data_IF_708312897533
#
_entry.id   IF_708312897533
#
_cell.length_a   1.000
_cell.length_b   1.000
_cell.length_c   1.000
_cell.angle_alpha   90.00
_cell.angle_beta   90.00
_cell.angle_gamma   90.00
#
_symmetry.space_group_name_H-M   'P 1'
#
loop_
_entity.id
_entity.type
_entity.pdbx_description
1 polymer ?
#
# COMPACT_ATOMS: atom_id res chain seq x y z
N UNK A 1 13.88 -21.99 12.33
CA UNK A 1 13.33 -20.96 11.36
C UNK A 1 12.26 -21.62 9.88
N UNK A 2 11.80 -22.95 10.44
CA UNK A 2 10.57 -23.65 9.35
C UNK A 2 9.35 -22.58 9.41
N UNK A 3 9.28 -21.66 10.32
CA UNK A 3 7.67 -21.40 10.82
C UNK A 3 7.36 -19.81 9.48
N UNK A 4 8.24 -19.54 9.61
CA UNK A 4 8.24 -18.03 8.67
C UNK A 4 8.28 -18.21 7.26
N UNK A 5 8.81 -19.34 6.73
CA UNK A 5 8.48 -19.49 5.32
C UNK A 5 7.16 -20.35 4.77
N UNK A 6 6.56 -21.09 6.26
CA UNK A 6 5.04 -21.42 6.21
C UNK A 6 4.33 -20.24 6.25
N UNK A 7 4.71 -19.85 7.25
CA UNK A 7 3.64 -18.47 7.18
C UNK A 7 3.77 -17.42 5.69
N UNK A 8 4.96 -17.43 4.93
CA UNK A 8 5.23 -16.69 3.96
C UNK A 8 4.03 -17.37 2.65
N UNK A 9 3.92 -18.77 2.64
CA UNK A 9 3.50 -19.62 1.61
C UNK A 9 1.64 -19.54 2.32
N UNK A 10 1.54 -19.86 3.36
CA UNK A 10 0.11 -19.26 3.46
C UNK A 10 -0.33 -17.95 3.13
N UNK A 11 0.47 -16.80 3.25
CA UNK A 11 0.07 -15.61 2.71
C UNK A 11 -0.37 -15.60 1.59
N UNK A 12 0.79 -16.17 0.58
CA UNK A 12 0.92 -16.00 -1.05
C UNK A 12 -0.54 -17.29 -1.41
N UNK A 13 -0.44 -18.03 -0.87
CA UNK A 13 -1.87 -18.46 -1.07
C UNK A 13 -2.88 -18.10 -1.13
N UNK A 14 -3.34 -17.63 0.34
CA UNK A 14 -4.54 -16.23 0.58
C UNK A 14 -4.43 -15.45 -0.57
N UNK A 15 -3.43 -14.76 -1.15
CA UNK A 15 -3.60 -13.64 -1.68
C UNK A 15 -4.23 -14.46 -3.62
N UNK A 16 -3.82 -15.62 -3.93
CA UNK A 16 -4.00 -16.11 -4.93
C UNK A 16 -5.48 -16.55 -4.70
N UNK A 17 -5.72 -16.94 -3.91
CA UNK A 17 -7.55 -17.47 -3.51
C UNK A 17 -8.39 -15.92 -3.48
N UNK A 18 -7.59 -15.00 -3.07
CA UNK A 18 -8.15 -14.00 -3.47
C UNK A 18 -8.42 -13.22 -4.37
N UNK A 19 -7.91 -13.38 -5.62
CA UNK A 19 -7.11 -13.08 -6.68
C UNK A 19 -8.46 -13.91 -7.65
N UNK A 20 -8.38 -15.32 -7.42
CA UNK A 20 -9.28 -16.02 -8.04
C UNK A 20 -10.84 -15.96 -8.54
N UNK A 21 -10.94 -15.52 -6.74
CA UNK A 21 -12.48 -14.74 -6.04
C UNK A 21 -12.89 -14.04 -6.90
N UNK A 22 -12.19 -12.83 -6.97
CA UNK A 22 -12.39 -11.74 -7.61
C UNK A 22 -12.34 -11.26 -9.24
N UNK A 23 -11.98 -12.28 -9.83
CA UNK A 23 -11.16 -11.71 -10.93
C UNK A 23 -10.35 -10.87 -11.20
N UNK A 24 -9.24 -10.27 -12.00
CA UNK A 24 -8.89 -9.34 -11.74
C UNK A 24 -9.28 -8.33 -12.57
N UNK A 25 -10.28 -7.70 -11.80
CA UNK A 25 -11.61 -6.94 -12.30
C UNK A 25 -11.10 -5.24 -12.35
N UNK A 26 -10.99 -4.75 -13.16
CA UNK A 26 -10.60 -3.67 -13.82
C UNK A 26 -11.53 -2.66 -13.72
N UNK A 27 -12.84 -2.76 -12.69
CA UNK A 27 -13.62 -1.60 -12.53
C UNK A 27 -12.95 -0.29 -12.40
N UNK A 28 -13.49 0.33 -13.29
CA UNK A 28 -13.06 2.10 -13.09
C UNK A 28 -13.93 2.21 -12.03
N UNK A 29 -13.39 2.51 -10.67
CA UNK A 29 -13.98 2.78 -9.26
C UNK A 29 -13.89 4.24 -9.59
N UNK A 30 -15.27 4.70 -9.37
CA UNK A 30 -15.34 6.50 -9.38
C UNK A 30 -14.98 6.74 -8.16
N UNK A 31 -13.99 7.86 -8.76
CA UNK A 31 -12.78 8.76 -7.64
C UNK A 31 -13.53 8.77 -6.16
N UNK A 32 -12.90 7.60 -5.40
CA UNK A 32 -13.17 7.60 -3.72
C UNK A 32 -12.05 8.00 -3.37
N UNK A 33 -12.07 8.81 -2.00
CA UNK A 33 -10.67 9.12 -1.20
C UNK A 33 -10.01 8.18 -0.77
N UNK A 34 -8.99 7.73 -0.91
CA UNK A 34 -8.20 6.73 -0.26
C UNK A 34 -8.14 6.58 0.72
N UNK A 35 -8.47 5.57 1.79
CA UNK A 35 -8.67 5.29 3.49
C UNK A 35 -7.07 5.72 4.40
N UNK A 36 -6.99 6.14 5.20
CA UNK A 36 -6.18 6.48 6.46
C UNK A 36 -5.12 4.95 6.28
N UNK A 37 -5.48 4.03 6.71
CA UNK A 37 -4.42 2.80 5.70
C UNK A 37 -3.66 2.63 4.41
N UNK A 38 -4.88 2.64 3.63
CA UNK A 38 -4.42 3.13 2.30
C UNK A 38 -2.90 4.22 2.03
N UNK A 39 -3.60 5.32 2.63
CA UNK A 39 -2.40 6.28 2.16
C UNK A 39 -0.97 6.50 3.38
N UNK A 40 -0.97 5.91 4.18
CA UNK A 40 -0.47 5.21 5.72
C UNK A 40 0.54 4.29 4.71
N UNK A 41 -0.08 3.22 3.92
CA UNK A 41 1.09 2.09 3.59
C UNK A 41 1.60 2.31 2.63
N UNK A 42 0.90 3.26 1.48
CA UNK A 42 1.20 3.93 0.35
C UNK A 42 2.33 4.68 0.53
N UNK A 43 2.58 5.58 1.54
CA UNK A 43 3.39 6.29 1.97
C UNK A 43 4.77 5.97 2.80
N UNK A 44 4.65 4.93 3.37
CA UNK A 44 6.07 3.98 4.24
C UNK A 44 6.45 3.30 3.26
N UNK A 45 5.74 2.48 2.20
CA UNK A 45 6.44 2.18 0.94
C UNK A 45 7.17 3.01 0.11
N UNK A 46 6.32 4.23 -0.19
CA UNK A 46 7.67 5.33 -0.92
C UNK A 46 8.37 5.80 -0.40
N UNK A 47 8.66 5.80 0.88
CA UNK A 47 9.48 6.24 2.10
C UNK A 47 11.37 5.08 1.64
N UNK A 48 10.14 3.78 1.59
CA UNK A 48 11.50 2.79 1.10
C UNK A 48 12.26 2.92 -0.34
N UNK A 49 10.75 3.30 -1.40
CA UNK A 49 11.01 3.07 -2.33
C UNK A 49 10.37 3.94 -3.32
N UNK A 50 10.37 5.00 -3.99
CA UNK A 50 9.80 5.84 -4.99
C UNK A 50 9.58 5.14 -6.36
N UNK A 51 10.22 3.37 -6.25
CA UNK A 51 10.29 2.98 -7.99
C UNK A 51 9.83 1.34 -7.24
N UNK A 52 8.65 1.20 -6.60
CA UNK A 52 7.83 0.06 -6.40
C UNK A 52 8.30 -1.21 -7.82
N UNK A 53 8.81 -2.39 -7.67
CA UNK A 53 8.67 -3.18 -9.16
C UNK A 53 7.03 -3.37 -9.56
N UNK A 54 6.74 -4.72 -10.37
CA UNK A 54 5.59 -4.50 -10.87
C UNK A 54 4.97 -5.36 -10.19
N UNK A 55 5.76 -6.28 -9.09
CA UNK A 55 5.64 -7.40 -8.11
C UNK A 55 5.35 -6.83 -7.04
N UNK A 56 5.46 -5.84 -6.29
CA UNK A 56 5.63 -4.99 -4.98
C UNK A 56 4.12 -4.35 -5.69
N UNK A 57 3.82 -4.30 -7.08
CA UNK A 57 2.76 -2.96 -7.20
C UNK A 57 1.14 -3.81 -7.09
N UNK A 58 1.28 -5.31 -7.51
CA UNK A 58 0.58 -5.89 -7.28
C UNK A 58 0.06 -6.51 -5.92
N UNK A 59 1.43 -7.00 -5.15
CA UNK A 59 0.86 -6.99 -3.66
C UNK A 59 0.21 -6.14 -2.90
N UNK A 60 0.44 -4.65 -3.11
CA UNK A 60 0.14 -3.55 -2.44
C UNK A 60 -1.53 -3.18 -3.40
N UNK A 61 -1.84 -3.79 -4.79
CA UNK A 61 -2.74 -3.44 -5.02
C UNK A 61 -4.10 -4.64 -4.41
N UNK A 62 -3.96 -6.17 -3.72
CA UNK A 62 -4.32 -7.08 -3.12
C UNK A 62 -4.72 -6.43 -1.57
N UNK A 63 -3.14 -6.29 -1.06
CA UNK A 63 -3.52 -5.82 0.41
C UNK A 63 -3.97 -4.36 0.75
N UNK A 64 -4.19 -3.89 -0.16
CA UNK A 64 -5.27 -2.28 -0.01
C UNK A 64 -6.58 -2.17 -0.67
N UNK A 65 -6.97 -3.45 -1.43
CA UNK A 65 -7.96 -3.60 -1.90
C UNK A 65 -8.29 -2.21 -3.06
N UNK A 66 -7.01 -2.19 -3.97
CA UNK A 66 -6.88 -1.32 -4.83
C UNK A 66 -6.28 -1.52 -6.04
N UNK A 67 -7.19 -1.09 -7.53
CA UNK A 67 -7.08 -1.56 -8.69
C UNK A 67 -5.09 -1.16 -9.19
N UNK A 68 -4.51 -2.25 -10.04
CA UNK A 68 -3.11 -2.03 -10.00
C UNK A 68 -2.52 -0.61 -10.42
N UNK A 69 -3.82 -0.32 -11.74
CA UNK A 69 -3.76 1.00 -12.00
C UNK A 69 -3.38 2.60 -11.31
N UNK A 70 -4.58 1.90 -10.24
CA UNK A 70 -4.67 3.27 -8.78
C UNK A 70 -3.23 3.26 -8.20
N UNK A 71 -2.46 1.96 -7.95
CA UNK A 71 -1.66 2.33 -7.03
C UNK A 71 -0.21 2.53 -8.19
N UNK A 72 -0.36 2.86 -9.48
CA UNK A 72 0.41 2.82 -10.36
C UNK A 72 0.54 4.58 -10.42
N UNK A 73 -0.95 5.18 -10.58
CA UNK A 73 -0.92 6.40 -10.91
C UNK A 73 -0.45 7.49 -9.57
N UNK A 74 -0.69 6.36 -8.43
CA UNK A 74 -0.74 6.96 -6.99
C UNK A 74 0.72 7.54 -6.63
N UNK A 75 1.86 6.42 -7.41
CA UNK A 75 2.92 6.67 -7.20
C UNK A 75 3.45 7.56 -8.32
N UNK A 76 2.96 7.83 -9.29
CA UNK A 76 3.39 8.75 -10.31
C UNK A 76 2.78 10.12 -9.97
N UNK A 77 1.80 10.36 -9.34
CA UNK A 77 1.91 11.91 -8.95
C UNK A 77 2.33 11.98 -7.59
N UNK A 78 2.45 10.97 -6.82
CA UNK A 78 3.75 11.07 -5.85
C UNK A 78 5.07 11.99 -5.82
N UNK A 79 5.51 11.94 -6.77
CA UNK A 79 6.78 12.00 -7.37
C UNK A 79 6.76 13.40 -8.24
N UNK A 80 6.00 13.35 -8.78
CA UNK A 80 5.37 15.03 -9.45
C UNK A 80 5.15 15.89 -8.04
N UNK A 81 3.99 15.47 -6.95
CA UNK A 81 3.92 16.56 -6.13
C UNK A 81 5.28 16.97 -4.80
N UNK A 82 6.42 16.14 -4.83
CA UNK A 82 7.68 16.31 -4.32
C UNK A 82 8.57 17.46 -5.52
N UNK A 83 8.44 18.06 -6.25
CA UNK A 83 8.99 18.43 -7.41
C UNK A 83 10.71 17.90 -7.51
N UNK A 84 10.67 16.71 -7.89
CA UNK A 84 12.09 16.54 -8.38
C UNK A 84 12.09 17.22 -9.70
N UNK A 85 13.33 18.37 -10.06
CA UNK A 85 13.08 19.22 -11.07
C UNK A 85 13.18 18.03 -12.45
N UNK A 86 12.25 17.90 -13.39
CA UNK A 86 11.93 17.55 -14.39
C UNK A 86 12.89 16.78 -15.25
N UNK A 87 14.05 17.24 -15.42
CA UNK A 87 15.13 16.88 -16.18
C UNK A 87 16.39 15.49 -15.27
N UNK A 88 16.03 16.16 -14.08
CA UNK A 88 16.41 15.25 -12.85
C UNK A 88 15.54 13.61 -12.94
N UNK A 89 14.53 14.34 -12.56
CA UNK A 89 13.49 13.30 -12.66
C UNK A 89 13.59 12.12 -13.52
N UNK A 90 12.99 13.00 -15.19
CA UNK A 90 13.23 12.29 -16.09
C UNK A 90 15.09 10.88 -16.18
N UNK A 91 16.04 11.62 -15.79
CA UNK A 91 17.12 10.64 -15.73
C UNK A 91 17.16 9.71 -14.50
N UNK A 92 16.73 10.21 -13.60
CA UNK A 92 16.15 9.28 -12.26
C UNK A 92 15.29 8.34 -12.87
N UNK A 93 14.05 8.38 -13.45
CA UNK A 93 13.18 7.73 -13.69
C UNK A 93 13.72 6.44 -14.68
N UNK A 94 14.41 6.85 -15.73
CA UNK A 94 15.24 5.85 -16.91
C UNK A 94 16.36 4.99 -16.30
N UNK A 95 16.69 5.27 -15.20
CA UNK A 95 17.71 4.59 -14.94
C UNK A 95 17.78 3.97 -13.30
N UNK A 96 16.22 4.63 -12.73
CA UNK A 96 16.68 3.62 -11.34
C UNK A 96 16.54 2.39 -11.19
N UNK A 97 16.81 1.59 -10.71
CA UNK A 97 16.08 -0.07 -10.18
C UNK A 97 14.76 -0.28 -9.60
N UNK A 98 14.00 -0.59 -10.48
CA UNK A 98 12.85 -1.20 -9.88
C UNK A 98 12.99 -2.12 -8.59
N UNK A 99 12.53 -1.38 -7.22
CA UNK A 99 12.77 -2.49 -6.04
C UNK A 99 11.71 -3.66 -5.98
N UNK A 100 12.16 -4.61 -6.05
CA UNK A 100 11.55 -5.82 -5.31
C UNK A 100 11.25 -5.17 -3.53
N UNK A 101 10.32 -4.98 -2.90
CA UNK A 101 9.97 -5.12 -1.81
C UNK A 101 9.38 -6.57 -1.54
N UNK A 102 9.73 -7.27 -0.20
CA UNK A 102 9.64 -8.34 0.11
C UNK A 102 7.68 -8.47 0.85
N UNK A 103 6.91 -8.88 0.78
CA UNK A 103 5.53 -9.38 0.92
C UNK A 103 5.52 -9.37 2.21
N UNK A 104 6.59 -10.06 3.42
CA UNK A 104 6.34 -9.79 5.02
C UNK A 104 6.40 -8.37 5.14
N UNK A 105 7.56 -7.17 4.18
CA UNK A 105 8.02 -6.24 4.56
C UNK A 105 6.62 -5.27 4.28
N UNK A 106 5.95 -5.73 3.29
CA UNK A 106 4.08 -4.79 2.92
C UNK A 106 3.73 -4.88 4.27
N UNK A 107 3.47 -6.46 4.43
CA UNK A 107 2.55 -7.01 5.34
C UNK A 107 2.74 -5.93 6.57
N UNK A 108 4.19 -5.97 7.32
CA UNK A 108 3.80 -5.48 8.08
C UNK A 108 4.01 -4.03 8.38
N UNK A 109 4.35 -3.44 7.28
CA UNK A 109 3.68 -2.10 7.56
C UNK A 109 2.05 -1.98 7.23
N UNK A 110 1.53 -2.45 6.42
CA UNK A 110 0.01 -3.16 6.41
C UNK A 110 -0.22 -2.78 7.76
N UNK A 111 -0.28 -4.12 9.04
CA UNK A 111 -0.31 -4.00 10.10
C UNK A 111 -0.30 -2.55 10.81
N UNK A 112 0.95 -2.45 11.11
CA UNK A 112 1.17 -0.87 11.46
C UNK A 112 0.29 -0.11 11.11
N UNK A 113 -0.29 0.72 9.95
CA UNK A 113 -1.36 1.09 9.22
C UNK A 113 -2.28 1.19 10.22
N UNK A 114 -3.08 -0.63 10.13
CA UNK A 114 -4.03 -0.93 10.89
C UNK A 114 -4.16 -0.46 12.21
N UNK A 115 -3.24 -0.88 12.66
CA UNK A 115 -2.81 -1.05 14.75
C UNK A 115 -2.88 0.86 15.10
N UNK A 116 -2.27 2.10 13.94
CA UNK A 116 -2.55 2.98 14.24
C UNK A 116 -4.02 3.63 14.03
N UNK A 117 -4.68 3.17 12.97
CA UNK A 117 -6.08 3.74 12.62
C UNK A 117 -7.07 2.93 13.56
N UNK A 118 -7.10 2.11 14.49
CA UNK A 118 -7.86 1.54 15.74
C UNK A 118 -7.48 2.57 17.09
N UNK A 119 -6.07 2.46 17.26
CA UNK A 119 -6.15 3.33 17.94
C UNK A 119 -6.60 5.00 17.83
N UNK A 120 -6.65 5.49 16.68
CA UNK A 120 -7.30 6.50 16.79
C UNK A 120 -8.61 6.45 16.57
N UNK A 121 -8.92 5.78 16.44
CA UNK A 121 -10.58 5.09 16.79
C UNK A 121 -10.80 5.29 18.09
N UNK A 122 -10.46 4.62 18.90
CA UNK A 122 -10.62 4.47 20.45
C UNK A 122 -10.54 5.83 21.10
N UNK A 123 -9.33 6.61 20.81
CA UNK A 123 -9.33 7.99 21.21
C UNK A 123 -10.17 9.13 21.23
N UNK A 124 -10.98 8.73 19.44
CA UNK A 124 -11.82 9.62 19.47
C UNK A 124 -13.48 9.20 19.97
N UNK A 125 -13.67 8.00 20.69
CA UNK A 125 -14.35 7.21 20.92
C UNK A 125 -14.88 7.54 22.47
N UNK A 126 -13.38 7.70 23.34
CA UNK A 126 -13.22 7.89 24.62
C UNK A 126 -13.40 9.42 24.86
N UNK A 127 -13.10 10.34 23.42
CA UNK A 127 -13.44 12.21 24.12
C UNK A 127 -14.94 12.23 23.58
N UNK A 128 -15.68 11.63 22.98
CA UNK A 128 -17.15 11.68 22.56
C UNK A 128 -17.87 10.73 24.13
N UNK A 129 -17.45 10.16 24.85
CA UNK A 129 -17.94 9.50 26.10
C UNK A 129 -17.76 10.24 27.08
N UNK A 130 -16.57 11.25 27.43
CA UNK A 130 -16.32 12.48 28.31
C UNK A 130 -17.28 13.68 27.88
N UNK A 131 -17.41 13.91 26.88
CA UNK A 131 -18.45 15.16 26.29
C UNK A 131 -20.11 15.38 26.45
N UNK A 132 -20.38 14.00 26.98
CA UNK A 132 -21.94 13.80 27.75
C UNK A 132 -22.27 13.58 28.88
N UNK A 133 -20.94 13.82 29.70
CA UNK A 133 -20.94 13.44 31.60
C UNK A 133 -20.83 15.44 31.42
#
# INVERSE_FOLDING_TARGET
MNNIFEEELKIQAALGLCLLKNGFESSHTKRKQKSKIQTFTLSEVYNITMYPSYQTKIDLAFMLNLNLKTITVWFQNKRQSEKISPVNEYLYHKKAPKHDLSPILLFTIYCKARRMSNVQNLVVKKKRKNKIK
#
